data_IF_215742438102
#
_entry.id   IF_215742438102
#
_cell.length_a   1.000
_cell.length_b   1.000
_cell.length_c   1.000
_cell.angle_alpha   90.00
_cell.angle_beta   90.00
_cell.angle_gamma   90.00
#
_symmetry.space_group_name_H-M   'P 1'
#
loop_
_entity.id
_entity.type
_entity.pdbx_description
1 polymer ?
#
# COMPACT_ATOMS: atom_id res chain seq x y z
N UNK A 1 0.11 -14.27 -10.66
CA UNK A 1 1.54 -12.96 -10.33
C UNK A 1 0.99 -12.10 -9.91
N UNK A 2 1.53 -10.81 -8.83
CA UNK A 2 1.75 -9.85 -8.26
C UNK A 2 1.29 -8.43 -9.25
N UNK A 3 2.35 -8.77 -10.49
CA UNK A 3 2.03 -7.71 -11.51
C UNK A 3 2.90 -6.42 -10.97
N UNK A 4 3.76 -6.41 -9.85
CA UNK A 4 4.20 -5.84 -9.67
C UNK A 4 6.31 -5.07 -10.13
N UNK A 5 6.33 -6.48 -10.88
CA UNK A 5 7.61 -6.69 -11.66
C UNK A 5 7.19 -5.37 -13.16
N UNK A 6 8.08 -4.38 -12.96
CA UNK A 6 8.23 -3.62 -14.29
C UNK A 6 7.67 -2.41 -13.42
N UNK A 7 7.08 -1.97 -12.68
CA UNK A 7 6.27 -0.90 -11.84
C UNK A 7 6.73 -0.08 -11.00
N UNK A 8 6.68 1.66 -12.12
CA UNK A 8 7.70 2.19 -11.57
C UNK A 8 7.09 2.60 -9.66
N UNK A 9 6.23 2.35 -9.36
CA UNK A 9 5.59 2.02 -7.32
C UNK A 9 6.31 1.21 -6.87
N UNK A 10 6.72 0.44 -7.51
CA UNK A 10 7.52 -0.71 -6.70
C UNK A 10 9.05 -0.31 -6.36
N UNK A 11 9.34 -0.74 -5.13
CA UNK A 11 10.72 -0.51 -4.36
C UNK A 11 11.07 -2.00 -4.14
N UNK A 12 11.47 -2.24 -4.97
CA UNK A 12 11.54 -4.28 -4.29
C UNK A 12 12.75 -4.23 -2.85
N UNK A 13 13.68 -3.15 -3.24
CA UNK A 13 14.73 -3.11 -2.20
C UNK A 13 14.36 -2.70 -1.05
N UNK A 14 13.56 -1.47 -1.20
CA UNK A 14 13.16 -0.36 -0.02
C UNK A 14 12.69 -1.28 0.79
N UNK A 15 13.06 -0.48 2.36
CA UNK A 15 13.12 -1.19 3.72
C UNK A 15 12.07 0.11 4.27
N UNK A 16 11.12 -0.58 5.36
CA UNK A 16 10.12 0.60 5.89
C UNK A 16 10.75 1.81 5.89
N UNK A 17 12.22 1.98 6.80
CA UNK A 17 12.58 3.54 6.86
C UNK A 17 12.54 4.27 6.07
N UNK A 18 13.40 3.66 4.51
CA UNK A 18 13.75 4.40 3.39
C UNK A 18 12.40 4.75 2.67
N UNK A 19 11.65 3.78 2.76
CA UNK A 19 9.62 4.10 2.46
C UNK A 19 9.50 5.29 2.87
N UNK A 20 9.51 5.31 4.61
CA UNK A 20 8.87 6.48 4.94
C UNK A 20 9.74 7.45 4.89
N UNK A 21 10.70 7.51 5.29
CA UNK A 21 11.75 9.00 4.90
C UNK A 21 11.36 9.42 3.11
N UNK A 22 11.11 8.69 2.66
CA UNK A 22 10.79 9.01 0.88
C UNK A 22 9.37 9.98 1.25
N UNK A 23 9.01 9.68 1.40
CA UNK A 23 7.25 10.03 1.61
C UNK A 23 7.41 10.60 2.33
N UNK A 24 7.40 11.12 3.22
CA UNK A 24 8.30 12.56 4.30
C UNK A 24 8.98 13.54 3.69
N UNK A 25 9.81 13.42 2.51
CA UNK A 25 10.16 13.95 1.60
C UNK A 25 9.46 14.05 0.51
N UNK A 26 8.43 13.60 0.13
CA UNK A 26 7.76 13.98 -1.10
C UNK A 26 7.11 15.10 -0.36
N UNK A 27 6.33 15.32 0.48
CA UNK A 27 5.14 15.82 1.91
C UNK A 27 3.97 16.13 0.26
N UNK A 28 3.53 15.69 0.09
CA UNK A 28 2.30 15.58 -1.07
C UNK A 28 1.68 14.68 -0.78
N UNK A 29 -0.08 14.57 -0.38
CA UNK A 29 -1.11 13.47 0.01
C UNK A 29 -1.40 13.20 -1.01
N UNK A 30 -1.87 11.60 -0.95
CA UNK A 30 -1.63 10.70 -1.83
C UNK A 30 -0.89 10.66 -2.55
N UNK A 31 1.24 10.19 -1.80
CA UNK A 31 1.79 9.92 -2.26
C UNK A 31 2.13 8.89 -1.75
N UNK A 32 2.35 7.67 -2.84
CA UNK A 32 2.92 6.39 -2.72
C UNK A 32 3.85 5.66 -3.07
N UNK A 33 3.93 4.19 -2.56
CA UNK A 33 5.15 3.44 -2.69
C UNK A 33 4.72 1.67 -2.86
N UNK A 34 4.90 1.20 -3.06
CA UNK A 34 4.68 -0.60 -2.78
C UNK A 34 6.02 -1.35 -2.31
N UNK A 35 6.33 -1.45 -1.62
CA UNK A 35 8.06 -2.43 -0.91
C UNK A 35 7.42 -3.81 -0.47
N UNK A 36 8.25 -4.75 -0.37
CA UNK A 36 8.28 -5.73 0.19
C UNK A 36 8.18 -5.49 1.31
N UNK A 37 7.29 -6.56 2.21
CA UNK A 37 7.01 -6.60 3.88
C UNK A 37 8.55 -6.79 4.12
N UNK A 38 8.19 -6.34 5.38
CA UNK A 38 9.65 -6.57 6.22
C UNK A 38 9.35 -7.42 7.29
N UNK A 39 8.21 -8.35 7.24
CA UNK A 39 8.20 -9.78 7.93
C UNK A 39 8.29 -10.94 6.53
N UNK A 40 8.84 -11.80 7.07
CA UNK A 40 8.67 -13.50 6.28
C UNK A 40 7.24 -14.14 6.40
N UNK A 41 6.04 -13.14 6.52
CA UNK A 41 5.06 -13.84 6.14
C UNK A 41 4.38 -13.85 4.66
N UNK A 42 4.66 -15.43 4.33
CA UNK A 42 4.28 -15.54 2.92
C UNK A 42 2.24 -14.69 2.88
N UNK A 43 2.11 -15.18 3.96
CA UNK A 43 0.45 -14.26 3.28
C UNK A 43 0.32 -12.94 3.30
N UNK A 44 1.79 -11.77 3.55
CA UNK A 44 1.49 -10.55 3.34
C UNK A 44 2.90 -10.05 2.61
N UNK A 45 3.00 -10.30 1.40
CA UNK A 45 4.35 -10.51 1.01
C UNK A 45 4.94 -8.87 0.44
N UNK A 46 3.55 -7.89 0.59
CA UNK A 46 3.81 -6.43 -0.01
C UNK A 46 3.12 -5.41 1.45
N UNK A 47 3.66 -4.58 1.36
CA UNK A 47 3.01 -3.19 2.07
C UNK A 47 2.84 -1.86 0.86
N UNK A 48 1.85 -1.94 1.40
CA UNK A 48 1.44 -0.22 0.28
C UNK A 48 1.80 0.74 1.15
N UNK A 49 2.56 1.88 0.84
CA UNK A 49 3.00 2.61 2.01
C UNK A 49 2.42 4.06 1.20
N UNK A 50 1.62 4.88 2.22
CA UNK A 50 0.82 5.97 1.75
C UNK A 50 0.96 7.58 2.57
N UNK A 51 1.22 8.42 1.78
CA UNK A 51 1.63 9.69 2.45
C UNK A 51 0.35 10.16 2.28
N UNK A 52 -0.78 10.75 3.79
CA UNK A 52 -1.47 11.71 3.94
C UNK A 52 -1.82 12.67 5.13
N UNK A 53 -1.75 13.59 5.08
CA UNK A 53 -2.39 14.24 6.43
C UNK A 53 -1.54 14.47 7.34
N UNK A 54 0.00 14.48 6.75
CA UNK A 54 1.18 14.60 7.20
C UNK A 54 1.70 13.24 7.92
N UNK A 55 0.89 11.76 7.86
CA UNK A 55 0.94 10.77 8.51
C UNK A 55 1.72 10.20 7.41
N UNK A 56 2.50 9.05 7.91
CA UNK A 56 2.39 7.69 6.75
C UNK A 56 2.06 6.39 7.22
N UNK A 57 1.32 5.95 5.79
CA UNK A 57 0.53 4.23 6.22
C UNK A 57 1.22 3.57 6.12
N UNK A 58 1.91 2.43 6.57
CA UNK A 58 1.85 1.26 6.27
C UNK A 58 0.62 0.15 6.03
N UNK A 59 0.22 -0.22 5.31
CA UNK A 59 -0.46 -1.16 5.26
C UNK A 59 -0.40 -2.28 4.44
N UNK A 60 -0.63 -3.36 4.73
CA UNK A 60 -0.91 -5.15 4.80
C UNK A 60 -1.07 -5.12 3.30
N UNK A 61 -0.68 -5.56 2.17
CA UNK A 61 -0.83 -6.38 1.20
C UNK A 61 -1.34 -8.16 1.24
N UNK A 62 -2.38 -8.45 2.00
CA UNK A 62 -2.47 -9.90 2.32
C UNK A 62 -2.63 -10.47 0.88
N UNK A 63 -2.36 -11.98 0.97
CA UNK A 63 -2.32 -13.04 0.33
C UNK A 63 -3.61 -13.76 0.23
N UNK A 64 -4.65 -14.25 -0.11
CA UNK A 64 -5.55 -14.62 0.19
C UNK A 64 -5.87 -16.52 -0.47
N UNK A 65 -4.80 -17.67 -0.06
CA UNK A 65 -4.86 -18.66 -1.03
C UNK A 65 -5.68 -19.43 -1.46
N UNK A 66 -6.82 -19.34 -0.84
CA UNK A 66 -8.15 -19.91 -0.97
C UNK A 66 -8.90 -19.46 -2.23
N UNK A 67 -8.58 -18.17 -2.20
CA UNK A 67 -9.32 -17.73 -3.49
C UNK A 67 -8.09 -16.88 -4.63
N UNK A 68 -6.51 -17.28 -4.24
CA UNK A 68 -5.82 -16.70 -4.86
C UNK A 68 -5.66 -14.70 -5.34
N UNK A 69 -6.22 -14.04 -4.23
CA UNK A 69 -6.42 -12.66 -4.73
C UNK A 69 -5.62 -12.48 -3.38
N UNK A 70 -5.76 -11.20 -3.54
CA UNK A 70 -4.85 -10.18 -2.68
C UNK A 70 -6.11 -8.95 -2.22
N UNK A 71 -5.48 -8.81 -0.90
CA UNK A 71 -6.63 -7.66 -0.10
C UNK A 71 -5.96 -6.71 1.03
N UNK A 72 -6.38 -5.87 1.03
CA UNK A 72 -5.78 -4.45 2.18
C UNK A 72 -5.89 -4.28 3.70
N UNK A 73 -4.91 -4.10 4.76
CA UNK A 73 -4.83 -3.88 5.69
C UNK A 73 -5.41 -5.44 6.18
N UNK A 74 -5.83 -5.57 7.83
CA UNK A 74 -6.39 -6.77 8.37
C UNK A 74 -7.80 -6.60 7.44
N UNK A 75 -8.09 -8.52 7.99
CA UNK A 75 -8.99 -9.23 7.46
C UNK A 75 -10.10 -8.18 7.76
N UNK A 76 -11.62 -8.10 7.19
CA UNK A 76 -12.51 -7.28 7.60
C UNK A 76 -13.60 -8.74 6.76
N UNK A 77 -14.99 -8.31 7.30
CA UNK A 77 -16.38 -8.88 6.72
C UNK A 77 -16.23 -7.91 5.25
N UNK A 78 -16.78 -8.43 3.96
CA UNK A 78 -16.71 -7.58 3.03
C UNK A 78 -15.97 -6.42 2.63
N UNK A 79 -14.50 -6.87 2.61
CA UNK A 79 -13.63 -6.46 1.82
C UNK A 79 -13.37 -6.70 0.10
N UNK A 80 -12.50 -5.93 -0.17
CA UNK A 80 -12.12 -5.58 -1.72
C UNK A 80 -11.42 -6.50 -1.97
N UNK A 81 -11.27 -7.59 -2.93
CA UNK A 81 -10.22 -8.42 -3.12
C UNK A 81 -9.88 -8.21 -4.65
N UNK A 82 -8.91 -8.13 -4.81
CA UNK A 82 -7.94 -7.94 -6.42
C UNK A 82 -7.46 -9.48 -6.53
N UNK A 83 -7.10 -9.78 -7.95
CA UNK A 83 -6.25 -10.44 -8.57
C UNK A 83 -5.43 -10.62 -8.85
N UNK A 84 -4.85 -9.34 -8.29
CA UNK A 84 -3.91 -8.64 -8.35
C UNK A 84 -3.10 -7.39 -7.96
N UNK A 85 -2.05 -7.09 -7.42
CA UNK A 85 -1.33 -6.23 -6.68
C UNK A 85 -1.15 -4.88 -7.50
N UNK A 86 -1.05 -5.06 -9.02
CA UNK A 86 -1.16 -3.72 -9.62
C UNK A 86 -2.46 -3.62 -9.87
N UNK A 87 -3.63 -4.56 -9.51
CA UNK A 87 -5.46 -4.27 -9.88
C UNK A 87 -5.44 -3.05 -8.31
N UNK A 88 -4.96 -3.73 -6.85
CA UNK A 88 -5.11 -2.80 -5.89
C UNK A 88 -4.66 -0.98 -6.19
N UNK A 89 -3.43 -1.00 -7.21
CA UNK A 89 -2.75 0.42 -7.62
C UNK A 89 -3.75 0.93 -8.08
N UNK A 90 -4.27 0.38 -9.63
CA UNK A 90 -5.03 0.84 -10.58
C UNK A 90 -6.53 1.26 -10.49
N UNK A 91 -7.03 0.43 -9.41
CA UNK A 91 -8.47 0.70 -8.82
C UNK A 91 -8.66 1.94 -7.91
N UNK A 92 -7.15 2.19 -7.01
CA UNK A 92 -7.50 3.34 -5.99
C UNK A 92 -6.73 4.50 -6.52
N UNK A 93 -5.81 4.25 -8.32
CA UNK A 93 -5.74 5.77 -8.31
C UNK A 93 -6.85 6.59 -9.17
N UNK A 94 -8.06 5.37 -9.03
CA UNK A 94 -9.32 5.96 -9.89
C UNK A 94 -10.65 6.18 -8.37
N UNK A 95 -10.12 5.77 -7.47
CA UNK A 95 -11.23 5.27 -6.01
C UNK A 95 -10.35 5.89 -5.10
N UNK A 96 -11.07 6.53 -4.20
CA UNK A 96 -10.72 6.53 -3.04
C UNK A 96 -10.43 4.93 -1.92
N UNK A 97 -9.11 5.60 -1.26
CA UNK A 97 -8.66 4.27 -0.27
C UNK A 97 -8.65 4.97 0.85
N UNK A 98 -9.98 4.31 1.73
CA UNK A 98 -9.77 5.02 3.11
C UNK A 98 -8.62 4.24 4.10
N UNK A 99 -8.42 5.69 4.78
CA UNK A 99 -7.05 5.15 5.96
C UNK A 99 -7.75 5.34 6.90
N UNK A 100 -7.35 4.12 7.57
CA UNK A 100 -7.72 3.85 9.26
C UNK A 100 -6.38 4.19 10.08
N UNK A 101 -6.68 5.15 10.75
CA UNK A 101 -5.48 5.03 12.41
C UNK A 101 -6.30 4.77 13.30
N UNK A 102 -6.16 3.97 13.54
CA UNK A 102 -6.71 3.25 15.71
C UNK A 102 -6.14 4.06 16.54
N UNK A 103 -4.87 4.57 16.26
CA UNK A 103 -4.24 5.44 17.35
C UNK A 103 -5.30 6.66 17.54
N UNK A 104 -5.36 7.00 16.54
CA UNK A 104 -5.80 8.61 16.57
C UNK A 104 -7.61 8.50 15.91
N UNK A 105 -7.96 7.49 16.33
CA UNK A 105 -9.80 7.32 15.94
C UNK A 105 -9.53 7.97 14.71
N UNK A 106 -8.60 8.34 13.66
CA UNK A 106 -9.35 9.19 11.92
C UNK A 106 -9.67 7.71 10.93
N UNK A 107 -10.51 8.26 9.97
CA UNK A 107 -11.02 7.70 9.16
C UNK A 107 -10.92 8.91 7.61
N UNK A 108 -9.92 8.71 7.63
CA UNK A 108 -9.41 9.48 6.51
C UNK A 108 -9.72 8.74 5.13
N UNK A 109 -9.48 9.53 3.66
CA UNK A 109 -9.50 8.72 2.61
C UNK A 109 -8.74 9.86 1.40
N UNK A 110 -7.76 8.78 0.78
CA UNK A 110 -6.98 9.50 -0.76
C UNK A 110 -7.10 8.34 -1.10
N UNK A 111 -6.89 9.40 -2.76
CA UNK A 111 -6.88 8.22 -3.73
C UNK A 111 -4.87 8.06 -4.43
N UNK A 112 -4.07 7.52 -4.66
CA UNK A 112 -2.93 7.09 -5.18
C UNK A 112 -2.77 7.95 -6.30
N UNK A 113 -2.12 8.97 -5.71
CA UNK A 113 -1.66 10.14 -7.33
C UNK A 113 -0.25 10.47 -7.50
N UNK A 114 0.56 10.08 -6.53
CA UNK A 114 2.03 10.44 -7.08
C UNK A 114 2.79 9.28 -6.40
N UNK A 115 4.05 8.71 -7.38
CA UNK A 115 5.08 7.95 -7.45
C UNK A 115 5.50 8.14 -6.62
N UNK A 116 6.23 7.74 -5.63
CA UNK A 116 7.01 8.12 -4.83
C UNK A 116 8.88 7.24 -5.12
N UNK A 117 9.79 7.62 -6.02
CA UNK A 117 11.00 6.39 -6.05
C UNK A 117 12.01 6.73 -5.13
N UNK A 118 12.28 5.56 -4.50
CA UNK A 118 13.20 5.36 -3.81
C UNK A 118 14.40 5.39 -4.25
N UNK A 119 15.72 6.34 -4.41
CA UNK A 119 16.72 6.70 -4.68
C UNK A 119 17.85 6.08 -3.65
#
# INVERSE_FOLDING_TARGET
>A
DAGVHSKAWYAATCDRKMAEDALYRSNKDGSFLIRNSSGQDSRQPYTLVVFYNRRVYNIPIRFIESTRQYALGREKSGEERFDSVAEIVENHQRTSLVLIDSQNNTKDSTKLKYIVRVS
#
